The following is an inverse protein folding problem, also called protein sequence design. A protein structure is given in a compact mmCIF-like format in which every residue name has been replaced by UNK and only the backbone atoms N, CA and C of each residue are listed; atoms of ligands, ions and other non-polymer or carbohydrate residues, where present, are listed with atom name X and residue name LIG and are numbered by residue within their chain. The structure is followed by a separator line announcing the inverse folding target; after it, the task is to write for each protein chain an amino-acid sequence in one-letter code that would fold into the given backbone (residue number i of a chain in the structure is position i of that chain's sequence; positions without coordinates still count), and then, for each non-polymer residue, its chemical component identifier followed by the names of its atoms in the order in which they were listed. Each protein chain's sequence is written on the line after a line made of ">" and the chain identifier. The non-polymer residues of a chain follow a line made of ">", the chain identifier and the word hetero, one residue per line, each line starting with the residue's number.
data_IF_615975758346
#
_entry.id   IF_615975758346
#
_cell.length_a   1.000
_cell.length_b   1.000
_cell.length_c   1.000
_cell.angle_alpha   90.00
_cell.angle_beta   90.00
_cell.angle_gamma   90.00
#
_symmetry.space_group_name_H-M   'P 1'
#
loop_
_entity.id
_entity.type
_entity.pdbx_description
1 polymer ?
#
# COMPACT_ATOMS: atom_id res chain seq x y z
N UNK A 1 2.34 58.73 -80.71
CA UNK A 1 1.36 58.84 -81.56
C UNK A 1 0.97 57.71 -81.95
N UNK A 2 -0.35 57.21 -82.10
CA UNK A 2 -1.71 57.59 -81.40
C UNK A 2 -2.59 56.44 -81.28
N UNK A 3 -3.48 56.55 -80.06
CA UNK A 3 -5.04 55.79 -80.55
C UNK A 3 -5.77 54.79 -80.16
N UNK A 4 -5.92 54.49 -78.75
CA UNK A 4 -7.65 54.58 -79.20
C UNK A 4 -8.58 53.60 -80.05
N UNK A 5 -9.60 52.56 -79.21
CA UNK A 5 -10.54 52.76 -79.18
C UNK A 5 -11.33 51.48 -78.88
N UNK A 6 -12.03 51.54 -77.96
CA UNK A 6 -13.58 50.60 -77.17
C UNK A 6 -14.40 50.46 -78.29
N UNK A 7 -15.21 49.47 -78.75
CA UNK A 7 -16.12 49.34 -77.79
C UNK A 7 -16.81 47.78 -78.04
N UNK A 8 -18.04 46.82 -77.35
CA UNK A 8 -19.24 46.09 -78.20
C UNK A 8 -19.37 45.19 -77.02
N UNK A 9 -19.95 45.68 -75.95
CA UNK A 9 -21.19 45.47 -75.62
C UNK A 9 -21.80 43.88 -75.31
N UNK A 10 -22.27 43.35 -74.28
CA UNK A 10 -23.34 43.20 -73.85
C UNK A 10 -23.20 42.21 -72.35
N UNK A 11 -24.23 43.08 -71.37
CA UNK A 11 -24.76 42.02 -70.14
C UNK A 11 -26.16 41.71 -69.96
N UNK A 12 -26.63 40.63 -69.49
CA UNK A 12 -26.63 40.34 -67.85
C UNK A 12 -27.00 39.07 -67.18
N UNK A 13 -26.65 39.49 -65.64
CA UNK A 13 -27.45 38.35 -65.18
C UNK A 13 -26.36 37.19 -63.95
N UNK A 14 -26.64 37.11 -63.12
CA UNK A 14 -27.43 37.72 -62.11
C UNK A 14 -26.75 37.15 -60.70
N UNK A 15 -26.73 38.09 -59.68
CA UNK A 15 -26.34 38.14 -58.31
C UNK A 15 -26.18 36.33 -57.48
N UNK A 16 -25.25 36.55 -56.67
CA UNK A 16 -25.26 36.59 -55.06
C UNK A 16 -26.21 37.16 -54.41
N UNK A 17 -26.73 36.64 -53.78
CA UNK A 17 -26.08 36.13 -52.38
C UNK A 17 -26.77 35.43 -51.37
N UNK A 18 -26.25 35.05 -50.29
CA UNK A 18 -26.11 34.27 -49.08
C UNK A 18 -26.35 32.57 -48.67
N UNK A 19 -25.13 32.49 -48.25
CA UNK A 19 -25.44 30.52 -47.80
C UNK A 19 -23.91 30.11 -47.22
N UNK A 20 -22.98 30.62 -46.46
CA UNK A 20 -21.87 30.36 -46.09
C UNK A 20 -22.79 29.88 -44.49
N UNK A 21 -22.72 28.51 -44.86
CA UNK A 21 -22.63 27.04 -43.78
C UNK A 21 -21.89 26.87 -43.45
N UNK A 22 -21.61 27.49 -42.32
CA UNK A 22 -20.40 26.89 -41.39
C UNK A 22 -20.79 25.73 -40.23
N UNK A 23 -20.31 25.07 -41.34
CA UNK A 23 -20.37 23.81 -40.49
C UNK A 23 -19.45 23.14 -39.49
N UNK A 24 -19.37 23.92 -38.03
CA UNK A 24 -18.75 23.78 -36.76
C UNK A 24 -18.94 22.18 -36.49
N UNK A 25 -17.87 21.60 -36.56
CA UNK A 25 -17.66 20.48 -36.08
C UNK A 25 -16.59 20.11 -35.52
N UNK A 26 -17.84 20.28 -34.00
CA UNK A 26 -17.43 19.84 -32.57
C UNK A 26 -16.84 18.39 -32.46
N UNK A 27 -15.26 18.23 -33.04
CA UNK A 27 -14.80 17.58 -32.58
C UNK A 27 -14.53 17.99 -30.97
N UNK A 28 -15.50 16.79 -29.67
CA UNK A 28 -15.59 16.27 -29.03
C UNK A 28 -14.21 15.62 -28.73
N UNK A 29 -13.44 16.33 -27.95
CA UNK A 29 -11.88 16.02 -27.22
C UNK A 29 -12.48 15.16 -26.45
N UNK A 30 -12.26 13.88 -26.85
CA UNK A 30 -12.63 12.32 -26.02
C UNK A 30 -11.67 12.34 -24.84
N UNK A 31 -10.89 13.43 -24.53
CA UNK A 31 -10.06 13.26 -23.60
C UNK A 31 -11.11 13.47 -22.40
N UNK A 32 -11.95 14.62 -22.21
CA UNK A 32 -12.46 14.89 -20.96
C UNK A 32 -13.50 13.81 -20.43
N UNK A 33 -13.64 12.89 -21.33
CA UNK A 33 -14.99 11.73 -20.88
C UNK A 33 -13.79 10.55 -20.24
N UNK A 34 -12.85 10.58 -21.17
CA UNK A 34 -12.25 8.88 -20.11
C UNK A 34 -11.54 9.47 -18.75
N UNK A 35 -11.56 10.63 -18.30
CA UNK A 35 -10.87 11.12 -16.78
C UNK A 35 -12.17 11.43 -16.08
N UNK A 36 -13.67 10.88 -16.50
CA UNK A 36 -14.64 10.68 -15.93
C UNK A 36 -15.57 9.36 -15.74
N UNK A 37 -14.62 8.39 -15.96
CA UNK A 37 -14.95 7.39 -16.25
C UNK A 37 -15.74 6.77 -14.14
N UNK A 38 -14.80 7.01 -13.91
CA UNK A 38 -14.70 6.63 -12.43
C UNK A 38 -15.97 7.22 -11.85
N UNK A 39 -16.39 8.20 -12.04
CA UNK A 39 -17.31 9.43 -11.29
C UNK A 39 -18.88 8.65 -12.37
N UNK A 40 -18.57 8.29 -13.35
CA UNK A 40 -20.22 7.80 -14.51
C UNK A 40 -19.59 6.15 -15.04
N UNK A 41 -19.77 5.49 -14.12
CA UNK A 41 -19.37 3.98 -14.74
C UNK A 41 -21.03 3.25 -15.05
N UNK A 42 -19.95 2.90 -15.99
CA UNK A 42 -21.09 2.02 -16.92
C UNK A 42 -21.92 0.83 -16.31
N UNK A 43 -23.25 0.27 -15.92
CA UNK A 43 -24.02 -0.27 -15.12
C UNK A 43 -23.20 -2.04 -15.69
N UNK A 44 -22.88 -2.40 -16.99
CA UNK A 44 -22.45 -3.43 -17.35
C UNK A 44 -20.97 -3.81 -16.94
N UNK A 45 -20.19 -2.17 -16.43
CA UNK A 45 -18.94 -3.00 -15.81
C UNK A 45 -18.82 -3.51 -14.55
N UNK A 46 -19.85 -2.82 -13.70
CA UNK A 46 -20.50 -3.50 -12.14
C UNK A 46 -20.47 -4.97 -12.73
N UNK A 47 -21.23 -5.59 -13.35
CA UNK A 47 -21.55 -7.19 -13.83
C UNK A 47 -20.48 -7.74 -13.95
N UNK A 48 -19.46 -6.90 -14.79
CA UNK A 48 -17.93 -7.47 -15.13
C UNK A 48 -17.04 -7.98 -13.94
N UNK A 49 -17.32 -7.14 -13.07
CA UNK A 49 -16.41 -7.05 -11.72
C UNK A 49 -16.84 -8.21 -10.37
N UNK A 50 -18.66 -7.94 -11.15
CA UNK A 50 -18.84 -8.73 -9.59
C UNK A 50 -19.77 -9.28 -10.37
N UNK A 51 -19.70 -10.81 -10.91
CA UNK A 51 -20.69 -11.33 -12.05
C UNK A 51 -21.98 -11.92 -11.06
N UNK A 52 -21.66 -12.14 -9.72
CA UNK A 52 -22.64 -13.10 -8.97
C UNK A 52 -23.58 -11.84 -8.68
N UNK A 53 -23.64 -11.03 -9.14
CA UNK A 53 -24.42 -9.92 -8.56
C UNK A 53 -25.91 -9.68 -9.24
N UNK A 54 -26.97 -9.70 -8.58
CA UNK A 54 -28.61 -9.35 -9.36
C UNK A 54 -28.46 -7.84 -9.94
N UNK A 55 -28.21 -7.59 -8.39
CA UNK A 55 -28.49 -5.52 -8.64
C UNK A 55 -27.43 -4.64 -7.61
N UNK A 56 -27.57 -3.92 -7.71
CA UNK A 56 -26.46 -2.96 -7.25
C UNK A 56 -26.73 -1.81 -6.76
N UNK A 57 -26.42 -1.07 -5.67
CA UNK A 57 -26.85 0.36 -5.02
C UNK A 57 -26.54 1.63 -5.71
N UNK A 58 -26.65 2.49 -5.55
CA UNK A 58 -25.57 3.91 -5.66
C UNK A 58 -24.47 3.52 -4.95
N UNK A 59 -23.35 4.67 -5.34
CA UNK A 59 -22.27 4.49 -4.61
C UNK A 59 -22.03 5.40 -3.07
N UNK A 60 -21.51 4.96 -2.41
CA UNK A 60 -22.24 5.33 -0.95
C UNK A 60 -21.52 4.91 0.16
N UNK A 61 -21.04 6.24 1.65
CA UNK A 61 -19.90 5.25 2.68
C UNK A 61 -18.91 6.25 2.40
N UNK A 62 -18.08 6.04 3.33
CA UNK A 62 -16.90 6.44 3.58
C UNK A 62 -15.56 5.73 3.98
N UNK A 63 -14.56 4.79 2.99
CA UNK A 63 -14.64 4.80 1.79
C UNK A 63 -15.73 4.83 0.78
N UNK A 64 -16.16 5.59 -0.72
CA UNK A 64 -17.51 5.17 -1.15
C UNK A 64 -17.13 3.78 -2.05
N UNK A 65 -18.48 2.76 -1.78
CA UNK A 65 -18.51 1.73 -2.49
C UNK A 65 -19.93 1.62 -2.96
N UNK A 66 -20.09 1.22 -3.74
CA UNK A 66 -21.29 0.20 -4.10
C UNK A 66 -21.37 -1.35 -3.81
N UNK A 67 -22.86 -1.32 -3.44
CA UNK A 67 -23.38 -2.89 -2.54
C UNK A 67 -23.45 -3.50 -3.69
N UNK A 68 -23.04 -4.94 -3.86
CA UNK A 68 -24.05 -5.83 -4.50
C UNK A 68 -24.70 -6.85 -3.93
N UNK A 69 -25.68 -7.01 -4.38
CA UNK A 69 -27.02 -7.95 -3.81
C UNK A 69 -27.09 -9.11 -4.77
N UNK A 70 -27.41 -9.91 -4.04
CA UNK A 70 -27.60 -11.45 -4.63
C UNK A 70 -28.99 -11.49 -5.42
N UNK A 71 -29.48 -10.75 -5.04
CA UNK A 71 -31.40 -10.60 -5.43
C UNK A 71 -31.27 -9.29 -5.92
N UNK A 72 -32.20 -8.58 -6.74
CA UNK A 72 -33.27 -7.51 -7.21
C UNK A 72 -33.65 -6.65 -5.83
N UNK A 73 -34.35 -7.18 -4.97
CA UNK A 73 -35.18 -7.09 -3.59
C UNK A 73 -33.87 -6.65 -2.88
N UNK A 74 -32.34 -6.26 -3.34
CA UNK A 74 -31.75 -6.44 -2.35
C UNK A 74 -31.60 -6.65 -0.71
N UNK A 75 -31.84 -7.58 -0.52
CA UNK A 75 -32.25 -8.38 0.72
C UNK A 75 -30.57 -9.23 1.49
N UNK A 76 -29.62 -9.19 0.39
CA UNK A 76 -28.48 -9.98 1.13
C UNK A 76 -27.41 -9.46 -0.08
N UNK A 77 -26.49 -9.08 0.53
CA UNK A 77 -25.00 -8.18 0.06
C UNK A 77 -24.54 -8.99 -0.32
N UNK A 78 -23.44 -8.93 -1.00
CA UNK A 78 -22.42 -10.45 -1.49
C UNK A 78 -21.15 -9.85 -1.74
N UNK A 79 -21.20 -8.37 -1.38
CA UNK A 79 -19.48 -8.00 -1.88
C UNK A 79 -19.90 -6.03 -2.12
N UNK A 80 -18.31 -5.64 -2.55
CA UNK A 80 -18.32 -4.30 -2.71
C UNK A 80 -17.79 -4.17 -3.81
N UNK A 81 -18.18 -2.90 -4.86
CA UNK A 81 -17.34 -2.42 -5.92
C UNK A 81 -17.04 -1.10 -5.56
N UNK A 82 -16.07 -0.66 -5.82
CA UNK A 82 -14.91 0.56 -5.62
C UNK A 82 -13.80 1.00 -6.67
N UNK A 83 -13.88 2.60 -6.25
CA UNK A 83 -12.59 2.84 -7.84
C UNK A 83 -11.68 3.11 -6.83
N UNK A 84 -10.67 3.12 -7.70
CA UNK A 84 -9.17 3.63 -6.54
C UNK A 84 -8.99 4.94 -6.50
N UNK A 85 -9.10 5.59 -7.34
CA UNK A 85 -9.59 7.59 -7.42
C UNK A 85 -10.39 7.46 -6.04
N UNK A 86 -11.50 6.91 -5.27
CA UNK A 86 -12.19 6.99 -4.01
C UNK A 86 -10.93 6.64 -3.02
N UNK A 87 -10.31 5.85 -3.23
CA UNK A 87 -9.26 5.56 -2.44
C UNK A 87 -8.00 5.62 -1.92
N UNK A 88 -7.71 7.08 -2.10
CA UNK A 88 -6.63 7.52 -1.59
C UNK A 88 -5.82 6.86 -0.75
N UNK A 89 -3.92 7.01 -0.94
CA UNK A 89 -3.19 7.42 -2.00
C UNK A 89 -3.48 6.56 -3.64
N UNK A 90 -3.30 7.06 -4.91
CA UNK A 90 -3.62 6.47 -6.04
C UNK A 90 -1.82 6.12 -5.89
N UNK A 91 -1.40 5.45 -6.68
CA UNK A 91 -0.38 4.91 -6.95
C UNK A 91 -0.23 5.39 -8.33
N UNK A 92 1.11 6.04 -8.82
CA UNK A 92 1.42 6.36 -10.15
C UNK A 92 2.22 5.19 -10.95
N UNK A 93 1.40 4.99 -12.26
CA UNK A 93 2.57 4.66 -13.01
C UNK A 93 3.74 5.55 -13.43
N UNK A 94 3.97 4.69 -14.92
CA UNK A 94 5.47 5.62 -15.45
C UNK A 94 5.07 6.55 -15.81
N UNK A 95 3.82 7.14 -16.53
CA UNK A 95 3.35 8.65 -16.66
C UNK A 95 2.56 9.40 -15.62
N UNK A 96 1.62 8.33 -15.03
CA UNK A 96 0.13 8.81 -14.61
C UNK A 96 -0.71 7.75 -13.26
N UNK A 97 -1.69 8.55 -13.04
CA UNK A 97 -2.40 7.47 -12.01
C UNK A 97 -3.18 6.11 -13.38
N UNK A 98 -3.25 4.98 -12.59
CA UNK A 98 -4.11 4.31 -12.83
C UNK A 98 -4.91 3.83 -12.13
N UNK A 99 -6.68 4.41 -12.79
CA UNK A 99 -7.82 4.28 -12.52
C UNK A 99 -8.43 2.77 -12.90
N UNK A 100 -8.87 2.14 -11.75
CA UNK A 100 -8.93 0.34 -11.76
C UNK A 100 -10.76 0.88 -10.83
N UNK A 101 -11.47 -0.01 -11.53
CA UNK A 101 -12.77 -0.51 -10.98
C UNK A 101 -12.79 -2.42 -10.38
N UNK A 102 -13.11 -2.54 -8.90
CA UNK A 102 -12.93 -3.43 -8.46
C UNK A 102 -13.58 -3.94 -7.87
N UNK A 103 -14.12 -5.13 -8.07
CA UNK A 103 -15.10 -6.00 -7.09
C UNK A 103 -15.08 -6.96 -6.04
N UNK A 104 -14.78 -6.88 -4.85
CA UNK A 104 -14.64 -7.89 -3.81
C UNK A 104 -15.53 -8.54 -3.15
N UNK A 105 -15.86 -9.57 -2.74
CA UNK A 105 -16.63 -10.60 -1.84
C UNK A 105 -16.31 -10.28 -0.48
N UNK A 106 -17.36 -10.81 0.65
CA UNK A 106 -17.23 -10.73 1.87
C UNK A 106 -16.55 -11.46 2.82
N UNK A 107 -15.56 -12.24 1.56
CA UNK A 107 -14.36 -13.04 2.56
C UNK A 107 -13.39 -12.02 2.24
N UNK A 108 -12.91 -11.27 1.63
CA UNK A 108 -12.11 -10.23 0.73
C UNK A 108 -11.07 -10.57 -0.44
N UNK A 109 -11.97 -11.36 -1.02
CA UNK A 109 -11.10 -12.23 -2.48
C UNK A 109 -11.77 -11.56 -3.37
N UNK A 110 -10.86 -10.51 -4.59
CA UNK A 110 -11.46 -9.21 -5.68
C UNK A 110 -11.43 -10.87 -7.04
N UNK A 111 -13.30 -10.60 -7.03
CA UNK A 111 -14.19 -11.27 -7.96
C UNK A 111 -14.13 -10.55 -9.12
N UNK A 112 -12.89 -9.30 -9.69
CA UNK A 112 -12.62 -9.00 -10.97
C UNK A 112 -12.32 -7.21 -10.74
N UNK A 113 -11.45 -7.10 -11.66
CA UNK A 113 -10.67 -5.91 -12.21
C UNK A 113 -11.02 -5.63 -13.47
N UNK A 114 -11.38 -4.09 -13.25
CA UNK A 114 -11.94 -3.62 -14.85
C UNK A 114 -10.41 -2.05 -14.59
N UNK A 115 -9.75 -2.21 -15.80
CA UNK A 115 -8.70 -0.96 -16.03
C UNK A 115 -10.03 0.07 -16.56
N UNK A 116 -10.51 1.28 -15.97
CA UNK A 116 -11.07 2.07 -16.35
C UNK A 116 -10.49 3.37 -17.15
N UNK A 117 -9.01 4.07 -16.74
CA UNK A 117 -8.34 4.64 -17.15
C UNK A 117 -7.01 4.61 -17.13
N UNK A 118 -6.02 4.90 -17.84
CA UNK A 118 -4.37 5.19 -17.54
C UNK A 118 -4.05 6.20 -18.55
N UNK A 119 -3.02 7.10 -17.96
CA UNK A 119 -2.10 8.06 -19.10
C UNK A 119 -0.62 7.14 -18.75
N UNK A 120 -0.67 6.60 -20.57
CA UNK A 120 0.79 6.36 -20.47
C UNK A 120 1.78 6.53 -21.60
N UNK A 121 2.63 7.07 -21.35
CA UNK A 121 3.64 7.63 -22.94
C UNK A 121 3.23 6.27 -24.27
N UNK A 122 3.84 5.10 -23.95
CA UNK A 122 3.45 3.47 -24.56
C UNK A 122 2.41 3.66 -24.79
N UNK A 123 1.17 4.20 -24.90
CA UNK A 123 0.16 4.03 -25.10
C UNK A 123 -0.08 4.20 -26.58
N UNK A 124 0.52 5.42 -26.93
CA UNK A 124 0.92 5.90 -28.47
C UNK A 124 1.57 5.39 -29.35
N UNK A 125 2.09 3.90 -28.66
CA UNK A 125 2.55 2.80 -29.80
C UNK A 125 2.73 1.87 -29.82
N UNK A 126 1.77 1.45 -28.55
CA UNK A 126 1.71 0.02 -28.23
C UNK A 126 0.39 -0.56 -27.84
N UNK A 127 -0.65 1.02 -28.12
CA UNK A 127 -2.26 0.82 -27.80
C UNK A 127 -2.43 0.37 -26.90
N UNK A 128 -3.50 -0.40 -25.90
CA UNK A 128 -3.89 -1.12 -24.79
C UNK A 128 -3.70 -1.95 -24.37
N UNK A 129 -1.72 -1.64 -24.29
CA UNK A 129 -0.93 -2.73 -23.68
C UNK A 129 -1.58 -2.88 -22.10
N UNK A 130 -1.93 -2.48 -20.89
CA UNK A 130 -2.54 -2.90 -20.06
C UNK A 130 -4.52 -3.52 -20.10
N UNK A 131 -4.89 -3.85 -21.00
CA UNK A 131 -6.04 -4.47 -21.25
C UNK A 131 -5.66 -5.99 -21.53
N UNK A 132 -4.85 -5.86 -22.75
CA UNK A 132 -3.98 -6.95 -23.60
C UNK A 132 -2.73 -7.69 -22.63
N UNK A 133 -2.56 -7.13 -21.48
CA UNK A 133 -1.73 -8.00 -20.98
C UNK A 133 -1.87 -9.09 -19.98
N UNK A 134 -3.35 -9.26 -19.59
CA UNK A 134 -3.70 -10.30 -18.53
C UNK A 134 -3.75 -9.60 -17.35
N UNK A 135 -2.71 -8.91 -17.26
CA UNK A 135 -2.54 -8.82 -15.28
C UNK A 135 -3.92 -8.21 -14.79
N UNK A 136 -4.73 -7.50 -15.32
CA UNK A 136 -6.05 -7.56 -14.53
C UNK A 136 -6.66 -8.61 -14.06
N UNK A 137 -7.17 -9.64 -15.33
CA UNK A 137 -7.05 -11.21 -14.67
C UNK A 137 -6.39 -11.93 -13.72
N UNK A 138 -5.13 -11.46 -13.72
CA UNK A 138 -4.17 -12.75 -12.46
C UNK A 138 -4.81 -12.41 -11.63
N UNK A 139 -5.23 -10.54 -11.18
CA UNK A 139 -5.71 -10.21 -9.95
C UNK A 139 -6.92 -10.74 -9.40
N UNK A 140 -7.49 -11.59 -10.16
CA UNK A 140 -9.18 -11.83 -9.85
C UNK A 140 -8.52 -13.32 -8.82
N UNK A 141 -9.62 -13.77 -7.76
CA UNK A 141 -9.23 -14.98 -6.94
C UNK A 141 -8.16 -14.49 -5.87
N UNK A 142 -7.44 -13.32 -5.76
CA UNK A 142 -6.88 -13.13 -4.87
C UNK A 142 -7.39 -12.68 -3.39
N UNK A 143 -6.72 -13.18 -2.19
CA UNK A 143 -7.10 -12.05 -1.06
C UNK A 143 -6.74 -10.92 -1.08
N UNK A 144 -7.34 -10.08 -0.27
CA UNK A 144 -6.64 -8.90 -0.01
C UNK A 144 -5.25 -9.07 1.45
N UNK A 145 -5.59 -10.39 2.25
CA UNK A 145 -4.43 -10.77 2.84
C UNK A 145 -3.01 -11.11 2.00
N UNK A 146 -3.13 -11.36 0.72
CA UNK A 146 -1.98 -11.49 -0.20
C UNK A 146 -1.48 -10.48 -0.17
N UNK A 147 0.12 -10.38 -0.99
CA UNK A 147 1.30 -9.29 -1.13
C UNK A 147 1.02 -8.62 -2.30
N UNK A 148 0.20 -9.19 -3.54
CA UNK A 148 0.37 -9.53 -5.03
C UNK A 148 1.88 -8.67 -5.43
N UNK A 149 2.99 -9.78 -5.10
CA UNK A 149 3.90 -9.42 -5.47
C UNK A 149 4.50 -9.31 -7.18
N UNK A 150 4.93 -8.51 -7.77
CA UNK A 150 5.19 -8.91 -9.10
C UNK A 150 6.32 -9.92 -9.69
N UNK A 151 5.54 -10.24 -10.43
CA UNK A 151 6.52 -12.06 -10.96
C UNK A 151 6.85 -13.07 -9.78
N UNK A 152 6.15 -12.79 -8.70
CA UNK A 152 5.57 -14.19 -7.60
C UNK A 152 4.13 -14.08 -8.42
N UNK A 153 3.73 -13.29 -7.60
CA UNK A 153 1.73 -13.43 -7.31
C UNK A 153 0.94 -12.85 -8.93
N UNK A 154 2.01 -11.93 -9.55
CA UNK A 154 1.05 -11.27 -10.10
C UNK A 154 2.01 -10.82 -11.32
N UNK A 155 1.86 -11.42 -12.47
CA UNK A 155 2.53 -11.61 -13.57
C UNK A 155 2.98 -10.19 -14.36
N UNK A 156 4.15 -9.37 -14.27
CA UNK A 156 4.11 -8.28 -14.92
C UNK A 156 4.30 -7.95 -16.38
N UNK A 157 3.93 -7.33 -16.75
CA UNK A 157 3.98 -6.89 -18.06
C UNK A 157 5.40 -6.15 -18.40
N UNK A 158 5.47 -7.13 -20.10
CA UNK A 158 7.13 -6.79 -20.52
C UNK A 158 7.48 -5.20 -20.73
N UNK A 159 8.66 -4.90 -20.41
CA UNK A 159 8.92 -3.67 -20.25
C UNK A 159 8.29 -2.24 -20.11
N UNK A 160 6.84 -2.84 -18.61
CA UNK A 160 6.40 -1.66 -18.12
C UNK A 160 5.63 -2.16 -16.74
N UNK A 161 7.10 -2.22 -16.45
CA UNK A 161 7.44 -3.00 -14.92
C UNK A 161 6.68 -1.94 -13.66
N UNK A 162 7.35 -0.40 -13.78
CA UNK A 162 6.35 0.83 -13.12
C UNK A 162 4.70 0.76 -13.29
N UNK A 163 4.27 0.51 -14.22
CA UNK A 163 2.50 0.58 -14.80
C UNK A 163 2.43 -0.81 -14.27
N UNK A 164 2.88 -1.96 -14.24
CA UNK A 164 2.37 -3.17 -13.52
C UNK A 164 2.53 -3.19 -12.04
N UNK A 165 3.43 -2.39 -11.69
CA UNK A 165 3.44 -2.24 -10.24
C UNK A 165 2.69 -1.81 -9.66
N UNK A 166 2.55 -0.35 -10.24
CA UNK A 166 1.22 0.29 -9.55
C UNK A 166 -0.13 0.13 -9.75
N UNK A 167 -0.46 -0.98 -10.67
CA UNK A 167 -1.35 -1.80 -10.64
C UNK A 167 -2.01 -2.65 -9.85
N UNK A 168 -0.83 -3.60 -9.41
CA UNK A 168 -0.59 -4.72 -8.56
C UNK A 168 -1.38 -4.26 -7.43
N UNK A 169 0.11 -3.12 -7.01
CA UNK A 169 -0.07 -2.41 -5.68
C UNK A 169 -1.22 -1.49 -5.34
N UNK A 170 -2.00 -0.78 -6.47
CA UNK A 170 -2.66 0.00 -6.22
C UNK A 170 -4.38 -0.92 -6.36
N UNK A 171 -4.30 -1.74 -6.20
CA UNK A 171 -5.94 -2.66 -6.10
C UNK A 171 -5.37 -3.62 -4.81
N UNK A 172 -4.10 -3.97 -4.72
CA UNK A 172 -3.93 -4.29 -3.16
C UNK A 172 -4.89 -3.27 -2.11
N UNK A 173 -3.55 -2.30 -2.33
CA UNK A 173 -4.29 -1.01 -1.25
C UNK A 173 -5.46 -0.64 -0.87
N UNK A 174 -5.83 -0.29 -1.97
CA UNK A 174 -7.75 0.07 -2.15
C UNK A 174 -8.53 -0.77 -2.30
N UNK A 175 -8.16 -2.27 -2.41
CA UNK A 175 -8.79 -3.50 -1.95
C UNK A 175 -8.84 -3.27 0.04
N UNK A 176 -7.43 -3.87 0.17
CA UNK A 176 -7.16 -3.26 1.95
C UNK A 176 -8.31 -2.36 2.95
N UNK A 177 -8.17 -1.18 2.03
CA UNK A 177 -9.15 -0.04 2.87
C UNK A 177 -10.52 -0.47 2.44
N UNK A 178 -10.56 -0.68 1.79
CA UNK A 178 -12.20 -1.18 1.82
C UNK A 178 -12.71 -2.48 2.43
N UNK A 179 -11.35 -3.04 3.27
CA UNK A 179 -12.07 -4.53 3.69
C UNK A 179 -11.66 -3.93 5.41
N UNK A 180 -11.06 -2.99 5.47
CA UNK A 180 -10.69 -2.72 6.61
C UNK A 180 -12.13 -1.93 7.07
N UNK A 181 -12.70 -1.47 6.37
CA UNK A 181 -13.51 -0.96 7.07
C UNK A 181 -15.54 -1.10 6.54
N UNK A 182 -15.76 -2.46 5.90
CA UNK A 182 -17.00 -2.85 5.21
C UNK A 182 -16.52 -4.19 5.48
N UNK A 183 -15.72 -5.17 6.19
CA UNK A 183 -15.69 -6.76 6.29
C UNK A 183 -15.01 -6.61 7.83
N UNK A 184 -15.54 -5.79 9.01
CA UNK A 184 -15.37 -5.94 10.28
C UNK A 184 -15.55 -7.31 11.22
N UNK A 185 -16.10 -8.17 10.37
CA UNK A 185 -16.58 -9.66 11.36
C UNK A 185 -15.76 -10.61 10.57
N UNK A 186 -14.98 -9.87 9.19
CA UNK A 186 -14.29 -11.33 8.47
C UNK A 186 -13.19 -11.71 9.29
N UNK A 187 -12.82 -12.55 8.79
CA UNK A 187 -11.24 -13.18 10.01
C UNK A 187 -10.34 -12.12 9.02
N UNK A 188 -10.06 -11.48 7.89
CA UNK A 188 -9.17 -10.55 7.84
C UNK A 188 -9.53 -9.27 8.28
N UNK A 189 -10.79 -8.97 8.60
CA UNK A 189 -11.53 -7.96 9.25
C UNK A 189 -10.73 -7.80 10.79
N UNK A 190 -11.17 -8.87 11.19
CA UNK A 190 -10.71 -9.00 12.56
C UNK A 190 -8.93 -8.83 12.66
N UNK A 191 -7.70 -9.30 11.67
CA UNK A 191 -6.34 -9.42 11.72
C UNK A 191 -6.39 -7.82 11.43
N UNK A 192 -6.93 -7.45 10.37
CA UNK A 192 -6.70 -6.09 10.08
C UNK A 192 -7.32 -4.92 11.47
N UNK A 193 -8.04 -5.43 11.98
CA UNK A 193 -8.05 -4.34 12.94
C UNK A 193 -6.96 -4.59 14.39
N UNK A 194 -7.02 -5.62 14.79
CA UNK A 194 -5.76 -5.99 15.46
C UNK A 194 -4.23 -5.56 14.87
N UNK A 195 -4.23 -5.37 13.77
CA UNK A 195 -2.98 -4.54 12.89
C UNK A 195 -3.06 -3.33 13.27
N UNK A 196 -4.15 -2.37 13.03
CA UNK A 196 -4.91 -1.30 13.01
C UNK A 196 -4.61 -0.58 14.74
N UNK A 197 -4.82 -1.18 15.05
CA UNK A 197 -5.20 -1.08 16.75
C UNK A 197 -3.30 -1.06 17.09
N UNK A 198 -2.50 -1.81 16.94
CA UNK A 198 -1.22 -2.46 17.32
C UNK A 198 -0.21 -0.90 16.34
N UNK A 199 -0.46 -0.56 15.16
CA UNK A 199 0.02 0.81 14.81
C UNK A 199 -0.51 1.95 15.50
N UNK A 200 -1.42 1.84 15.66
CA UNK A 200 -2.33 2.98 16.23
C UNK A 200 -1.50 3.45 17.55
N UNK A 201 -1.16 2.58 18.19
CA UNK A 201 -0.16 2.49 19.71
C UNK A 201 0.98 3.45 19.14
N UNK A 202 1.79 2.53 18.23
CA UNK A 202 2.87 3.20 17.61
C UNK A 202 3.05 4.48 17.10
N UNK A 203 2.14 4.63 16.51
CA UNK A 203 1.68 5.85 15.33
C UNK A 203 1.10 7.26 16.91
N UNK A 204 0.72 6.55 17.92
CA UNK A 204 0.68 8.14 19.05
C UNK A 204 2.13 8.03 19.43
N UNK A 205 3.05 7.54 19.84
CA UNK A 205 4.28 7.91 20.36
C UNK A 205 5.17 8.68 19.34
N UNK A 206 5.75 9.46 20.30
CA UNK A 206 6.57 10.53 19.67
C UNK A 206 8.16 10.03 19.49
N UNK A 207 8.79 11.20 18.61
CA UNK A 207 10.37 10.68 18.76
C UNK A 207 10.94 10.10 20.07
N UNK A 208 11.00 10.39 21.09
CA UNK A 208 11.37 10.35 22.91
C UNK A 208 10.89 9.04 23.32
N UNK A 209 9.58 8.90 23.20
CA UNK A 209 8.94 7.87 23.36
C UNK A 209 9.17 6.53 22.21
N UNK A 210 9.74 7.04 21.20
CA UNK A 210 10.56 5.37 20.43
C UNK A 210 11.85 5.58 20.59
N UNK A 211 12.49 6.59 21.17
CA UNK A 211 13.87 6.15 21.75
C UNK A 211 13.67 5.72 22.91
N UNK A 212 13.09 5.81 23.92
CA UNK A 212 12.70 5.36 25.53
C UNK A 212 12.45 3.42 25.12
N UNK A 213 11.72 3.52 24.42
CA UNK A 213 10.79 2.09 24.32
C UNK A 213 12.01 1.57 23.35
N UNK A 214 12.73 2.20 22.22
CA UNK A 214 14.15 0.90 22.10
C UNK A 214 13.28 0.87 20.61
N UNK A 215 12.07 1.35 19.73
CA UNK A 215 11.95 1.04 18.70
C UNK A 215 13.34 1.89 17.44
N UNK A 216 13.76 3.25 18.24
CA UNK A 216 14.66 3.82 17.72
C UNK A 216 15.97 3.60 18.22
N UNK A 217 17.33 3.38 17.60
CA UNK A 217 18.45 3.62 18.45
C UNK A 217 19.23 4.36 17.38
N UNK A 218 20.18 5.14 18.32
CA UNK A 218 20.87 5.76 17.84
C UNK A 218 22.40 5.24 17.98
N UNK A 219 23.33 6.65 17.20
CA UNK A 219 24.43 6.05 17.34
C UNK A 219 25.45 7.33 16.24
N UNK A 220 26.59 7.54 16.91
CA UNK A 220 27.33 8.26 15.74
C UNK A 220 28.91 7.79 15.41
N UNK A 221 29.14 8.22 14.51
CA UNK A 221 30.67 7.76 13.92
C UNK A 221 31.04 9.50 13.33
N UNK A 222 32.45 9.47 13.16
CA UNK A 222 33.22 10.17 12.94
C UNK A 222 33.83 9.91 11.55
N UNK A 223 33.74 11.14 10.77
CA UNK A 223 34.23 10.29 9.29
C UNK A 223 35.59 11.22 8.68
N UNK A 224 35.57 12.57 9.62
CA UNK A 224 36.52 13.38 9.08
C UNK A 224 36.88 14.39 10.49
N UNK A 225 37.96 14.83 10.96
CA UNK A 225 38.52 15.99 11.91
C UNK A 225 37.37 16.54 12.28
N UNK A 226 36.64 16.11 13.04
CA UNK A 226 35.48 16.31 14.45
C UNK A 226 33.87 16.44 13.12
N UNK A 227 33.94 16.02 11.97
CA UNK A 227 32.39 15.76 11.25
C UNK A 227 31.88 14.53 11.59
N UNK A 228 30.78 14.18 12.71
CA UNK A 228 29.72 13.54 13.13
C UNK A 228 28.63 13.42 12.31
N UNK A 229 28.46 11.88 11.86
CA UNK A 229 27.65 11.28 11.08
C UNK A 229 26.50 10.20 12.31
N UNK A 230 25.21 10.92 12.18
CA UNK A 230 24.47 10.23 13.21
C UNK A 230 23.18 9.62 12.26
N UNK A 231 23.09 8.36 13.03
CA UNK A 231 22.13 7.27 12.35
C UNK A 231 21.45 6.81 13.57
N UNK A 232 19.51 7.28 13.22
CA UNK A 232 18.63 6.82 14.14
C UNK A 232 18.30 5.39 13.06
N UNK A 233 18.53 4.05 13.80
CA UNK A 233 18.06 3.12 13.25
C UNK A 233 16.93 2.49 13.69
N UNK A 234 15.89 2.06 12.78
CA UNK A 234 14.54 1.48 12.81
C UNK A 234 13.93 0.13 12.23
N UNK A 235 13.59 -0.67 12.66
CA UNK A 235 12.78 -1.49 12.22
C UNK A 235 11.73 -1.06 11.58
N UNK A 236 11.45 -1.69 9.67
CA UNK A 236 10.43 -1.31 8.58
C UNK A 236 10.38 -2.29 8.20
N UNK A 237 10.26 -3.79 8.55
CA UNK A 237 9.59 -5.12 7.63
C UNK A 237 8.35 -4.94 7.33
N UNK A 238 7.35 -3.94 7.65
CA UNK A 238 6.11 -3.59 7.26
C UNK A 238 5.74 -2.54 6.62
N UNK A 239 4.94 -2.56 5.96
CA UNK A 239 4.31 -1.46 4.84
C UNK A 239 3.53 -0.34 5.70
N UNK A 240 2.64 -0.65 6.35
CA UNK A 240 2.18 0.43 7.05
C UNK A 240 3.04 1.15 8.16
N UNK A 241 4.10 0.87 8.89
CA UNK A 241 5.34 1.00 9.21
C UNK A 241 6.09 1.73 8.39
N UNK A 242 6.93 1.57 7.22
CA UNK A 242 7.20 2.17 6.28
C UNK A 242 6.76 3.66 6.70
N UNK A 243 5.45 3.21 5.61
CA UNK A 243 4.52 4.54 5.30
C UNK A 243 4.57 5.38 6.90
N UNK A 244 4.46 5.44 8.07
CA UNK A 244 4.79 6.00 9.02
C UNK A 244 6.18 6.21 9.46
N UNK A 245 6.93 5.86 9.12
CA UNK A 245 8.57 6.10 9.26
C UNK A 245 8.71 7.01 8.25
N UNK A 246 8.45 7.31 6.81
CA UNK A 246 9.16 7.67 6.12
C UNK A 246 8.24 8.46 5.17
N UNK A 247 6.76 8.37 5.47
CA UNK A 247 5.41 8.72 4.33
C UNK A 247 5.19 7.97 3.52
N UNK A 248 3.90 7.77 3.09
CA UNK A 248 3.52 6.69 1.86
C UNK A 248 4.26 6.85 0.94
N UNK A 249 4.43 8.65 0.37
CA UNK A 249 5.25 8.58 -0.80
C UNK A 249 6.98 8.33 -0.78
N UNK A 250 7.22 8.23 -0.02
CA UNK A 250 8.67 7.50 0.13
C UNK A 250 8.47 6.27 0.36
N UNK A 251 7.62 5.97 0.93
CA UNK A 251 7.94 4.17 1.31
C UNK A 251 7.29 3.66 -0.50
N UNK A 252 6.38 4.45 -0.67
CA UNK A 252 5.95 3.57 -2.36
C UNK A 252 7.25 3.67 -3.34
N UNK A 253 7.66 4.85 -3.07
CA UNK A 253 9.10 4.62 -3.99
C UNK A 253 10.00 3.38 -3.67
N UNK A 254 10.23 3.50 -2.26
CA UNK A 254 11.43 2.75 -1.76
C UNK A 254 10.75 0.76 -2.62
N UNK A 255 9.38 0.89 -1.86
CA UNK A 255 8.81 -0.55 -2.24
C UNK A 255 8.74 -0.94 -3.52
N UNK A 256 9.18 0.04 -4.70
CA UNK A 256 9.12 0.14 -5.76
C UNK A 256 10.15 -0.26 -6.63
N UNK A 257 11.48 0.21 -5.62
CA UNK A 257 12.87 -0.13 -6.02
C UNK A 257 13.28 -1.26 -5.19
N UNK A 258 12.56 -1.98 -4.82
CA UNK A 258 12.64 -3.24 -4.27
C UNK A 258 11.88 -4.41 -4.65
N UNK A 259 10.98 -4.02 -5.34
CA UNK A 259 10.30 -5.59 -6.73
C UNK A 259 11.13 -5.28 -7.52
N UNK A 260 11.83 -3.67 -8.42
CA UNK A 260 12.49 -4.04 -9.41
C UNK A 260 13.96 -4.68 -8.97
N UNK A 261 14.21 -5.32 -8.07
CA UNK A 261 15.49 -5.98 -7.89
C UNK A 261 15.13 -7.45 -7.08
N UNK A 262 13.52 -7.64 -7.47
CA UNK A 262 13.28 -8.69 -6.94
C UNK A 262 14.12 -9.20 -5.90
N UNK A 263 14.13 -7.90 -4.79
CA UNK A 263 14.69 -8.26 -2.94
C UNK A 263 13.47 -8.53 -2.35
N UNK A 264 12.78 -9.88 -1.69
CA UNK A 264 12.61 -9.80 -0.63
C UNK A 264 13.39 -10.01 0.66
N UNK A 265 12.38 -9.30 1.72
CA UNK A 265 13.33 -9.51 3.36
C UNK A 265 12.91 -8.59 3.80
N UNK A 266 13.63 -8.30 5.26
CA UNK A 266 13.34 -7.54 6.75
C UNK A 266 14.02 -6.27 6.29
N UNK A 267 13.47 -5.10 6.42
CA UNK A 267 13.92 -3.72 6.23
C UNK A 267 14.31 -3.03 7.26
N UNK A 268 15.36 -2.43 7.00
CA UNK A 268 15.76 -1.50 8.42
C UNK A 268 15.61 -0.18 7.63
N UNK A 269 15.03 0.55 8.42
CA UNK A 269 15.67 2.36 8.43
C UNK A 269 16.67 2.46 8.53
N UNK A 270 17.97 3.28 8.05
CA UNK A 270 18.70 4.13 8.84
C UNK A 270 18.63 5.67 8.93
N UNK A 271 17.96 6.69 9.39
CA UNK A 271 18.16 8.15 9.40
C UNK A 271 19.37 8.91 9.58
N UNK A 272 19.31 9.80 9.10
CA UNK A 272 21.16 10.18 8.92
C UNK A 272 21.17 11.76 9.32
N UNK A 273 22.02 12.58 9.91
CA UNK A 273 21.97 13.60 9.91
C UNK A 273 23.43 13.72 10.33
N UNK A 274 24.01 15.23 10.04
CA UNK A 274 25.24 15.55 10.29
C UNK A 274 25.95 15.55 9.05
N UNK A 275 27.02 14.83 8.68
CA UNK A 275 27.98 14.43 7.18
C UNK A 275 27.20 13.74 6.29
N UNK A 276 26.48 13.36 5.88
CA UNK A 276 25.85 12.41 5.17
C UNK A 276 26.49 12.24 3.96
N UNK A 277 26.70 13.46 3.56
CA UNK A 277 27.29 13.59 2.12
C UNK A 277 28.53 12.55 1.62
N UNK A 278 29.39 12.12 2.85
CA UNK A 278 30.44 11.85 2.73
C UNK A 278 30.13 9.99 3.64
N UNK A 279 29.23 9.33 3.54
CA UNK A 279 28.80 8.23 3.97
C UNK A 279 29.11 7.30 2.88
N UNK A 280 29.68 6.61 3.08
CA UNK A 280 29.88 4.99 2.27
C UNK A 280 29.46 3.93 2.67
N UNK A 281 28.43 3.67 1.53
CA UNK A 281 27.35 2.48 1.70
C UNK A 281 28.26 1.31 2.21
N UNK A 282 29.31 0.87 1.58
CA UNK A 282 29.53 -0.47 1.53
C UNK A 282 30.28 -0.39 3.51
N UNK A 283 30.10 0.27 4.19
CA UNK A 283 31.10 0.73 5.23
C UNK A 283 30.00 -0.01 6.38
N UNK A 284 28.66 0.23 5.86
CA UNK A 284 27.66 -0.60 6.38
C UNK A 284 27.25 -1.94 6.59
N UNK A 285 26.92 -2.95 7.53
CA UNK A 285 26.92 -3.78 7.97
C UNK A 285 26.08 -4.24 8.82
N UNK A 286 25.24 -4.88 8.97
CA UNK A 286 24.73 -6.13 10.07
C UNK A 286 25.63 -7.12 11.19
N UNK A 287 25.88 -7.11 11.77
CA UNK A 287 26.29 -8.51 12.63
C UNK A 287 25.43 -8.97 13.88
N UNK A 288 25.28 -10.11 13.98
CA UNK A 288 24.77 -11.18 15.03
C UNK A 288 25.50 -12.44 15.38
N UNK A 289 25.59 -13.02 16.15
CA UNK A 289 26.52 -14.27 16.55
C UNK A 289 27.86 -14.08 16.64
N UNK A 290 28.12 -12.62 15.97
CA UNK A 290 29.94 -12.24 16.58
C UNK A 290 29.84 -12.33 14.57
N UNK A 291 29.00 -12.91 14.00
CA UNK A 291 29.71 -12.62 12.62
C UNK A 291 28.94 -11.14 11.76
N UNK A 292 30.10 -11.14 11.00
CA UNK A 292 29.47 -9.20 10.23
C UNK A 292 29.08 -9.33 9.10
N UNK A 293 27.96 -9.50 8.21
CA UNK A 293 27.45 -8.93 7.43
C UNK A 293 27.54 -8.42 6.46
N UNK A 294 28.22 -8.26 5.66
CA UNK A 294 28.23 -6.40 4.75
C UNK A 294 27.22 -6.49 3.69
N UNK A 295 27.01 -4.98 3.86
CA UNK A 295 26.37 -4.15 2.73
C UNK A 295 26.42 -4.88 1.10
N UNK A 296 25.93 -5.72 0.52
CA UNK A 296 25.90 -5.92 -0.79
C UNK A 296 25.63 -5.12 -1.76
N UNK A 297 25.40 -5.28 -2.90
CA UNK A 297 25.13 -3.91 -3.93
C UNK A 297 24.10 -4.13 -4.57
N UNK A 298 22.84 -3.67 -3.94
CA UNK A 298 21.58 -3.08 -3.76
C UNK A 298 21.01 -3.65 -2.96
N UNK A 299 21.45 -3.99 -1.64
CA UNK A 299 21.31 -4.16 -0.38
C UNK A 299 20.49 -2.79 0.38
N UNK A 300 21.53 -1.79 -0.15
CA UNK A 300 20.92 -0.14 0.01
C UNK A 300 20.31 0.66 -0.52
N UNK A 301 19.34 0.83 -0.22
CA UNK A 301 18.39 1.95 -1.31
C UNK A 301 17.79 3.25 -0.93
N UNK A 302 17.63 4.33 -1.39
CA UNK A 302 17.30 5.37 -0.96
C UNK A 302 16.05 5.06 -0.45
N UNK A 303 15.16 5.57 1.03
CA UNK A 303 13.98 6.00 1.34
C UNK A 303 13.66 7.22 1.79
N UNK A 304 14.03 8.49 0.71
CA UNK A 304 14.08 9.51 1.39
C UNK A 304 14.82 10.40 2.02
N UNK A 305 14.60 11.42 1.91
CA UNK A 305 15.06 13.10 2.62
C UNK A 305 14.93 13.34 3.75
N UNK A 306 14.13 12.51 4.79
CA UNK A 306 13.21 13.01 6.06
C UNK A 306 12.51 13.66 5.82
N UNK A 307 11.78 14.03 5.13
CA UNK A 307 10.58 15.19 4.98
C UNK A 307 9.51 15.07 5.19
N UNK A 308 8.94 13.74 5.49
CA UNK A 308 7.24 13.42 6.06
C UNK A 308 7.79 12.32 6.92
N UNK A 309 6.61 11.77 7.75
CA UNK A 309 6.69 10.80 8.80
C UNK A 309 7.39 10.70 9.74
N UNK A 310 7.26 9.86 10.56
CA UNK A 310 8.09 10.10 12.39
C UNK A 310 9.54 10.29 11.80
N UNK A 311 9.99 10.45 10.81
CA UNK A 311 11.69 10.81 10.56
C UNK A 311 11.71 12.31 10.17
N UNK A 312 10.57 13.21 10.14
CA UNK A 312 10.14 14.73 9.60
C UNK A 312 11.22 15.36 10.49
N UNK A 313 12.04 16.16 9.97
CA UNK A 313 12.69 16.95 10.79
C UNK A 313 13.90 15.72 12.01
N UNK A 314 14.07 14.73 11.33
CA UNK A 314 15.26 14.07 12.35
C UNK A 314 16.62 13.52 11.27
N UNK A 315 16.29 13.78 10.42
CA UNK A 315 17.54 12.89 9.16
C UNK A 315 17.42 14.02 8.11
N UNK A 316 18.51 14.22 7.48
CA UNK A 316 18.59 14.83 6.36
C UNK A 316 18.47 13.98 4.94
N UNK A 317 18.73 12.78 5.24
CA UNK A 317 18.96 11.42 4.38
C UNK A 317 18.52 10.37 5.11
N UNK A 318 17.70 9.48 4.40
CA UNK A 318 17.01 7.91 5.00
C UNK A 318 17.18 6.80 3.83
N UNK A 319 18.10 5.66 4.25
CA UNK A 319 18.29 4.39 3.61
C UNK A 319 17.37 3.86 3.89
N UNK A 320 17.00 2.84 3.33
CA UNK A 320 16.84 1.65 3.86
C UNK A 320 17.55 0.11 3.64
N UNK A 321 18.09 -0.28 4.35
CA UNK A 321 19.03 -1.32 4.36
C UNK A 321 18.09 -2.68 4.23
N UNK A 322 18.16 -4.00 3.18
CA UNK A 322 17.73 -5.13 3.21
C UNK A 322 18.56 -5.82 4.09
N UNK A 323 17.94 -6.87 5.33
CA UNK A 323 18.63 -7.56 5.85
C UNK A 323 18.97 -8.90 5.04
N UNK A 324 20.33 -9.17 5.63
CA UNK A 324 21.03 -10.54 5.04
C UNK A 324 19.89 -11.92 5.77
N UNK A 325 19.37 -12.51 4.96
CA UNK A 325 18.29 -13.90 5.46
C UNK A 325 18.73 -14.58 6.13
N UNK A 326 20.19 -14.45 6.64
CA UNK A 326 20.70 -15.10 7.91
C UNK A 326 20.25 -14.89 9.25
N UNK A 327 20.13 -13.55 8.98
CA UNK A 327 19.90 -12.92 9.76
C UNK A 327 18.54 -12.58 10.70
N UNK A 328 18.17 -13.44 11.92
CA UNK A 328 17.16 -13.16 12.61
C UNK A 328 16.60 -12.03 12.83
N UNK A 329 15.55 -11.14 12.87
CA UNK A 329 15.08 -9.87 13.58
C UNK A 329 15.20 -9.89 15.11
N UNK A 330 14.94 -11.13 15.10
CA UNK A 330 13.71 -11.27 16.62
C UNK A 330 14.66 -11.61 17.57
N UNK A 331 16.03 -11.64 17.23
CA UNK A 331 17.01 -12.46 18.24
C UNK A 331 17.76 -10.61 18.00
N UNK A 332 18.58 -10.10 19.27
CA UNK A 332 19.42 -8.80 19.27
C UNK A 332 20.64 -8.85 18.01
N UNK A 333 20.64 -8.14 17.39
CA UNK A 333 21.59 -7.79 16.18
C UNK A 333 22.48 -6.42 16.60
N UNK A 334 23.55 -6.16 15.58
CA UNK A 334 24.09 -4.76 15.92
C UNK A 334 23.95 -4.19 14.38
N UNK A 335 23.69 -2.87 14.20
CA UNK A 335 24.05 -2.09 13.03
C UNK A 335 25.74 -1.38 12.90
N UNK A 336 26.55 -1.53 11.95
CA UNK A 336 27.52 -1.58 12.23
C UNK A 336 28.08 -0.46 10.79
N UNK A 337 28.67 0.25 10.93
CA UNK A 337 29.28 1.46 10.31
C UNK A 337 31.15 1.21 10.41
N UNK A 338 31.48 0.39 9.42
CA UNK A 338 32.96 0.48 9.42
C UNK A 338 33.77 1.36 9.37
N UNK A 339 34.89 1.92 10.47
CA UNK A 339 35.49 2.95 10.09
C UNK A 339 37.04 2.67 10.05
N UNK A 340 37.59 1.01 10.07
CA UNK A 340 38.47 0.60 9.31
C UNK A 340 39.15 1.27 8.01
N UNK A 341 40.70 1.23 7.62
CA UNK A 341 41.14 1.19 6.21
C UNK A 341 40.57 0.23 5.03
N UNK A 342 40.23 0.94 4.04
CA UNK A 342 40.03 0.18 2.38
C UNK A 342 40.33 -0.76 2.34
N UNK A 343 39.34 -1.80 2.40
CA UNK A 343 39.63 -3.47 1.84
C UNK A 343 39.79 -4.33 3.73
N UNK A 344 39.40 -3.62 4.72
CA UNK A 344 39.41 -3.94 5.86
C UNK A 344 38.62 -3.02 6.81
N UNK A 345 37.58 -2.92 6.34
CA UNK A 345 36.57 -1.54 6.56
C UNK A 345 35.98 -1.97 8.18
N UNK A 346 35.59 -3.29 8.42
CA UNK A 346 35.46 -3.36 9.68
C UNK A 346 36.00 -4.03 10.73
N UNK A 347 37.29 -4.23 10.91
CA UNK A 347 38.73 -4.50 11.63
C UNK A 347 38.36 -3.02 12.83
N UNK A 348 37.88 -1.85 12.57
CA UNK A 348 37.76 -0.62 13.38
C UNK A 348 35.80 -0.33 13.04
N UNK A 349 35.04 -0.12 14.18
CA UNK A 349 33.54 -0.25 13.94
C UNK A 349 32.69 0.82 14.73
N UNK A 350 31.90 1.52 15.00
CA UNK A 350 31.11 1.89 15.23
C UNK A 350 29.97 1.10 15.22
N UNK A 351 29.08 1.11 16.52
CA UNK A 351 27.79 -0.01 16.06
C UNK A 351 26.96 0.43 17.18
N UNK A 352 25.34 0.16 17.06
CA UNK A 352 24.44 0.36 17.15
C UNK A 352 24.31 -1.34 18.20
N UNK A 353 23.54 -2.18 18.83
CA UNK A 353 22.79 -2.99 19.31
C UNK A 353 21.10 -2.44 19.19
N UNK A 354 20.73 -3.43 18.21
CA UNK A 354 19.18 -3.12 17.82
C UNK A 354 18.18 -4.74 18.70
N UNK A 355 17.24 -4.34 19.51
CA UNK A 355 16.33 -5.20 19.70
C UNK A 355 15.42 -4.90 19.67
N UNK A 356 14.24 -5.83 19.18
CA UNK A 356 13.27 -5.60 18.36
C UNK A 356 12.41 -4.99 19.56
N UNK A 357 11.51 -4.68 19.86
CA UNK A 357 10.64 -3.57 20.78
C UNK A 357 9.52 -5.50 21.06
N UNK A 358 9.07 -5.76 22.46
CA UNK A 358 8.55 -6.34 22.39
C UNK A 358 6.46 -6.23 21.40
N UNK A 359 6.29 -4.92 21.75
CA UNK A 359 5.22 -4.60 21.13
C UNK A 359 5.17 -4.90 19.56
N UNK A 360 6.48 -4.20 19.24
CA UNK A 360 6.97 -4.30 17.66
C UNK A 360 7.15 -5.82 17.32
N UNK A 361 7.69 -6.95 18.09
CA UNK A 361 7.68 -7.96 17.56
C UNK A 361 6.40 -9.11 17.85
N UNK A 362 5.62 -8.87 18.32
CA UNK A 362 4.29 -9.06 18.90
C UNK A 362 3.21 -8.54 17.59
N UNK A 363 3.20 -7.09 17.12
CA UNK A 363 2.83 -6.88 15.91
C UNK A 363 3.62 -7.83 14.04
N UNK A 364 4.61 -7.47 13.99
CA UNK A 364 5.16 -8.72 13.21
C UNK A 364 4.77 -9.68 13.47
N UNK A 365 5.08 -10.47 14.18
CA UNK A 365 5.31 -12.15 14.38
C UNK A 365 3.94 -12.93 15.07
N UNK A 366 3.14 -12.21 15.85
CA UNK A 366 1.93 -12.35 16.51
C UNK A 366 3.25 -12.36 17.88
N UNK A 367 2.22 -13.21 18.93
CA UNK A 367 2.85 -13.77 20.31
C UNK A 367 3.17 -15.34 19.71
N UNK A 368 4.50 -15.27 19.94
CA UNK A 368 5.03 -16.71 20.30
C UNK A 368 4.76 -17.31 20.94
N UNK A 369 4.24 -18.56 20.70
CA UNK A 369 3.30 -19.19 21.92
C UNK A 369 4.51 -20.04 22.68
N UNK A 370 5.32 -18.87 23.86
CA UNK A 370 6.08 -19.62 24.19
C UNK A 370 7.06 -18.41 24.60
N UNK A 371 7.14 -17.80 26.20
CA UNK A 371 7.55 -17.20 27.44
C UNK A 371 6.75 -16.62 28.06
N UNK A 372 5.35 -17.70 28.97
CA UNK A 372 4.71 -17.24 30.51
C UNK A 372 5.30 -18.12 31.18
N UNK A 373 6.20 -17.79 31.60
CA UNK A 373 6.06 -18.40 33.54
C UNK A 373 4.56 -19.02 33.89
N UNK A 374 5.08 -19.98 34.49
CA UNK A 374 4.10 -20.94 35.43
C UNK A 374 2.93 -21.14 35.06
N UNK A 375 2.58 -22.10 34.04
CA UNK A 375 0.70 -23.00 33.62
C UNK A 375 0.54 -22.90 34.97
N UNK A 376 -0.30 -22.45 35.74
CA UNK A 376 -1.28 -22.32 36.95
C UNK A 376 -2.49 -21.61 37.27
N UNK A 377 -2.37 -20.25 35.91
CA UNK A 377 -3.13 -19.39 36.05
C UNK A 377 -4.51 -18.82 35.39
N UNK A 378 -3.87 -19.68 34.09
CA UNK A 378 -5.15 -18.89 33.20
C UNK A 378 -5.97 -20.45 32.63
N UNK A 379 -5.58 -21.54 33.33
CA UNK A 379 -6.36 -22.55 33.62
C UNK A 379 -8.14 -22.78 34.09
N UNK A 380 -7.41 -22.07 34.91
CA UNK A 380 -8.42 -21.34 36.35
C UNK A 380 -9.29 -20.72 35.60
N UNK A 381 -8.93 -19.08 35.57
CA UNK A 381 -9.70 -18.14 34.63
C UNK A 381 -10.98 -18.43 33.58
N UNK A 382 -10.47 -19.60 32.51
CA UNK A 382 -11.09 -20.16 31.85
C UNK A 382 -12.21 -21.08 32.55
N UNK A 383 -11.92 -22.06 33.34
CA UNK A 383 -13.03 -22.62 34.08
C UNK A 383 -14.00 -21.95 34.90
N UNK A 384 -13.28 -21.09 35.53
CA UNK A 384 -13.79 -20.10 36.40
C UNK A 384 -14.88 -19.29 36.03
N UNK A 385 -14.90 -18.64 34.47
CA UNK A 385 -15.40 -18.14 33.68
C UNK A 385 -16.67 -19.00 33.04
N UNK A 386 -16.32 -20.30 32.65
CA UNK A 386 -17.49 -21.52 32.17
C UNK A 386 -17.99 -21.50 33.49
N UNK A 387 -17.62 -21.93 34.49
CA UNK A 387 -18.41 -21.99 35.48
C UNK A 387 -19.47 -21.00 35.86
N UNK A 388 -19.17 -19.56 35.61
CA UNK A 388 -19.98 -18.32 36.06
C UNK A 388 -21.11 -18.25 34.93
N UNK A 389 -20.37 -18.43 33.81
CA UNK A 389 -21.71 -18.72 33.03
C UNK A 389 -22.48 -19.79 32.82
N UNK A 390 -22.26 -21.05 33.21
CA UNK A 390 -23.17 -22.20 33.24
C UNK A 390 -23.68 -21.79 34.56
N UNK A 391 -23.67 -21.34 35.38
CA UNK A 391 -24.27 -21.28 36.72
C UNK A 391 -25.64 -20.23 36.25
N UNK A 392 -25.03 -18.85 35.33
CA UNK A 392 -26.10 -17.75 35.46
C UNK A 392 -26.89 -18.29 33.97
N UNK A 393 -26.59 -19.56 33.49
CA UNK A 393 -27.62 -20.35 32.41
C UNK A 393 -28.55 -20.99 33.42
N UNK A 394 -28.28 -21.70 34.21
CA UNK A 394 -29.07 -22.31 34.98
C UNK A 394 -30.36 -21.82 35.86
N UNK A 395 -29.46 -20.73 36.55
CA UNK A 395 -29.83 -19.56 37.17
C UNK A 395 -31.48 -18.58 36.70
N UNK A 396 -30.90 -18.74 35.14
CA UNK A 396 -32.17 -17.88 33.96
C UNK A 396 -32.91 -19.40 33.55
N UNK A 397 -32.66 -20.81 33.53
CA UNK A 397 -33.59 -21.76 33.26
C UNK A 397 -34.44 -21.66 34.41
N UNK A 398 -34.10 -21.85 35.64
CA UNK A 398 -34.97 -22.11 37.09
C UNK A 398 -35.87 -20.91 36.96
N UNK A 399 -35.47 -19.66 36.62
CA UNK A 399 -36.65 -18.42 37.06
C UNK A 399 -37.77 -18.73 35.83
N UNK A 400 -36.95 -19.16 34.59
CA UNK A 400 -38.48 -19.25 33.79
C UNK A 400 -39.21 -20.42 33.93
N UNK A 401 -38.75 -21.85 34.23
CA UNK A 401 -39.79 -22.89 35.08
C UNK A 401 -40.51 -22.73 36.08
N UNK A 402 -40.25 -21.72 37.05
CA UNK A 402 -41.27 -21.43 38.05
C UNK A 402 -42.47 -20.33 37.64
N UNK A 403 -42.22 -19.96 36.81
CA UNK A 403 -43.19 -19.03 35.60
C UNK A 403 -44.62 -19.81 35.24
N UNK A 404 -44.39 -20.78 34.93
CA UNK A 404 -45.02 -21.84 34.32
C UNK A 404 -46.12 -23.05 35.16
N UNK A 405 -45.80 -22.93 36.22
CA UNK A 405 -46.75 -23.98 37.28
C UNK A 405 -47.90 -23.33 37.81
N UNK A 406 -49.18 -23.84 37.30
CA UNK A 406 -50.52 -23.28 37.83
C UNK A 406 -50.66 -23.58 39.53
N UNK A 407 -50.55 -22.64 40.29
CA UNK A 407 -50.96 -22.94 41.66
C UNK A 407 -52.26 -23.25 42.07
N UNK A 408 -52.19 -24.54 42.84
CA UNK A 408 -53.75 -25.70 43.19
C UNK A 408 -54.70 -24.45 43.87
#
# INVERSE_FOLDING_TARGET
>A
MPQRKISSTAVPARYFPHGFLILLILAGSSSGLAQTQWQNLNPTWLSDVMPAAASFSVKAGDPPVIRAYRSAAREQIIGYVFTTPDVPPEELGFSGTIHMLIGMDLEGVLTGVKILHYDESYKSFRGDFIGNSGIASGLVGKSVGDEFRLGEDVDAISRATITSWALARGARNAARRIAENYLTESDFGIEASYEISALQEIEQKNWQALLAEGFIREFSTTIDEDRALRFSVMYMGHGRLGEMLIGARDYSNLERALSERGTDGNLLLLGMSGSTARMQQRRLALAQDGEVYPSTEGSILFAGTGSAGKLSARAGLAVAMVMDAKIDPQQPFRVVYGTGPVGNEFVSQDAVQYIMPPDLAEFLFGTEPGLTQDDNGSRLAGRLALIIVSLTLLLVAGVHIHRKLPTP
#
